data_IF_318979034765
#
_entry.id   IF_318979034765
#
_cell.length_a   1.000
_cell.length_b   1.000
_cell.length_c   1.000
_cell.angle_alpha   90.00
_cell.angle_beta   90.00
_cell.angle_gamma   90.00
#
_symmetry.space_group_name_H-M   'P 1'
#
loop_
_entity.id
_entity.type
_entity.pdbx_description
1 polymer ?
#
# COMPACT_ATOMS: atom_id res chain seq x y z
N UNK A 1 -3.02 -9.28 3.44
CA UNK A 1 -2.47 -8.66 2.17
C UNK A 1 -3.18 -9.82 0.91
N UNK A 2 -3.00 -11.26 1.26
CA UNK A 2 -4.01 -12.10 0.33
C UNK A 2 -4.90 -11.42 -0.03
N UNK A 3 -5.98 -11.58 1.20
CA UNK A 3 -7.33 -11.51 1.42
C UNK A 3 -7.58 -9.76 0.77
N UNK A 4 -6.74 -8.99 0.91
CA UNK A 4 -6.75 -7.55 0.46
C UNK A 4 -6.94 -7.44 -1.38
N UNK A 5 -6.37 -8.43 -1.65
CA UNK A 5 -6.52 -8.66 -3.15
C UNK A 5 -7.23 -9.31 -3.91
N UNK A 6 -7.82 -10.49 -2.87
CA UNK A 6 -8.93 -11.24 -3.71
C UNK A 6 -9.90 -10.52 -4.14
N UNK A 7 -10.48 -9.33 -3.66
CA UNK A 7 -11.82 -8.53 -3.97
C UNK A 7 -11.61 -7.60 -5.42
N UNK A 8 -10.63 -7.58 -5.96
CA UNK A 8 -10.03 -7.12 -7.51
C UNK A 8 -10.27 -8.04 -8.16
N UNK A 9 -10.44 -7.84 -9.69
CA UNK A 9 -10.83 -8.16 -10.35
C UNK A 9 -9.47 -8.86 -11.06
N UNK A 10 -9.56 -9.99 -11.61
CA UNK A 10 -7.92 -10.65 -11.92
C UNK A 10 -7.76 -10.41 -13.03
N UNK A 11 -8.41 -8.97 -14.06
CA UNK A 11 -7.86 -8.57 -15.45
C UNK A 11 -7.73 -6.87 -14.62
N UNK A 12 -8.01 -6.42 -13.63
CA UNK A 12 -8.00 -4.83 -13.06
C UNK A 12 -6.28 -5.22 -13.25
N UNK A 13 -5.51 -4.23 -13.93
CA UNK A 13 -4.11 -3.69 -14.07
C UNK A 13 -3.76 -3.25 -12.94
N UNK A 14 -2.72 -3.84 -12.06
CA UNK A 14 -2.22 -3.31 -10.71
C UNK A 14 -0.65 -3.48 -11.48
N UNK A 15 -0.25 -2.76 -11.61
CA UNK A 15 1.36 -2.48 -11.65
C UNK A 15 2.23 -3.00 -10.33
N UNK A 16 2.15 -2.07 -9.44
CA UNK A 16 2.38 -1.88 -8.16
C UNK A 16 1.75 -1.95 -6.89
N UNK A 17 2.17 -2.61 -5.61
CA UNK A 17 1.42 -2.37 -4.24
C UNK A 17 2.55 -2.14 -3.21
N UNK A 18 2.25 -0.76 -3.24
CA UNK A 18 3.05 -0.54 -1.57
C UNK A 18 2.78 -0.53 -0.54
N UNK A 19 3.34 -1.71 0.61
CA UNK A 19 2.71 -1.65 1.65
C UNK A 19 3.96 -1.70 2.95
N UNK A 20 3.46 -1.24 4.18
CA UNK A 20 4.39 -1.03 5.22
C UNK A 20 5.43 -2.50 5.41
N UNK A 21 6.69 -2.81 5.92
CA UNK A 21 7.25 -3.94 6.21
C UNK A 21 6.74 -5.18 6.79
N UNK A 22 5.72 -5.05 7.83
CA UNK A 22 4.95 -5.90 8.60
C UNK A 22 4.05 -7.39 7.16
N UNK A 23 3.86 -6.38 5.73
CA UNK A 23 3.91 -7.40 4.86
C UNK A 23 4.70 -8.08 4.16
N UNK A 24 6.08 -8.08 4.94
CA UNK A 24 7.12 -8.47 4.31
C UNK A 24 7.06 -9.65 4.67
N UNK A 25 6.24 -10.54 4.44
CA UNK A 25 6.25 -12.35 4.33
C UNK A 25 6.33 -13.07 2.95
N UNK A 26 6.60 -14.05 3.49
CA UNK A 26 6.65 -15.14 1.82
C UNK A 26 4.74 -15.15 1.16
N UNK A 27 3.98 -15.55 2.32
CA UNK A 27 2.48 -15.73 1.46
C UNK A 27 1.82 -14.21 0.87
N UNK A 28 2.55 -12.75 1.68
CA UNK A 28 2.40 -11.46 0.54
C UNK A 28 3.23 -12.07 -0.66
N UNK A 29 4.75 -11.56 -0.42
CA UNK A 29 4.99 -11.66 -1.70
C UNK A 29 4.57 -12.88 -2.58
N UNK A 30 4.37 -13.91 -2.29
CA UNK A 30 3.63 -14.75 -3.45
C UNK A 30 2.53 -14.60 -3.67
N UNK A 31 1.38 -13.83 -3.22
CA UNK A 31 0.26 -12.98 -3.71
C UNK A 31 1.14 -12.23 -4.92
N UNK A 32 1.10 -11.22 -4.63
CA UNK A 32 1.75 -10.71 -5.23
C UNK A 32 2.23 -11.06 -6.88
N UNK A 33 3.28 -12.04 -6.99
CA UNK A 33 4.60 -12.68 -7.53
C UNK A 33 3.14 -13.30 -8.90
N UNK A 34 2.32 -14.10 -8.12
CA UNK A 34 1.38 -14.55 -8.96
C UNK A 34 0.17 -13.79 -9.38
N UNK A 35 0.18 -13.13 -9.37
CA UNK A 35 -0.67 -11.65 -9.89
C UNK A 35 -0.17 -11.16 -11.00
N UNK A 36 1.18 -11.44 -10.71
CA UNK A 36 2.24 -10.01 -11.67
C UNK A 36 2.44 -8.62 -11.07
N UNK A 37 2.10 -8.22 -10.05
CA UNK A 37 2.39 -7.40 -9.19
C UNK A 37 4.07 -7.21 -8.81
N UNK A 38 4.72 -5.67 -9.00
CA UNK A 38 5.18 -5.60 -8.56
C UNK A 38 5.24 -5.00 -6.81
N UNK A 39 6.25 -5.86 -5.98
CA UNK A 39 6.21 -5.33 -4.17
C UNK A 39 7.18 -3.82 -3.79
N UNK A 40 6.52 -3.09 -3.78
CA UNK A 40 6.95 -1.98 -2.96
C UNK A 40 6.94 -2.32 -1.46
N UNK A 41 7.41 -2.88 -0.67
CA UNK A 41 7.63 -3.88 0.22
C UNK A 41 8.67 -3.34 1.13
N UNK A 42 8.97 -2.37 2.20
CA UNK A 42 10.92 -2.60 2.82
C UNK A 42 10.45 -3.89 3.22
N UNK A 43 12.19 -4.18 2.92
CA UNK A 43 12.52 -5.55 4.04
C UNK A 43 12.32 -5.43 5.57
N UNK A 44 11.70 -6.15 6.26
CA UNK A 44 12.19 -6.16 7.94
C UNK A 44 13.58 -5.95 8.34
N UNK A 45 13.81 -5.33 9.39
CA UNK A 45 15.27 -5.54 9.70
C UNK A 45 15.74 -6.65 9.81
N UNK A 46 17.17 -6.56 9.48
CA UNK A 46 17.95 -8.19 9.55
C UNK A 46 17.49 -8.82 8.52
N UNK A 47 16.68 -8.30 7.52
CA UNK A 47 16.14 -9.32 6.16
C UNK A 47 17.48 -10.02 5.30
N UNK A 48 17.52 -11.66 5.34
CA UNK A 48 18.63 -12.50 4.81
C UNK A 48 17.72 -13.01 3.38
N UNK A 49 18.51 -13.19 2.59
CA UNK A 49 17.94 -13.93 1.29
C UNK A 49 17.40 -14.93 1.22
N UNK A 50 16.09 -15.23 0.46
CA UNK A 50 15.58 -16.30 0.25
C UNK A 50 16.36 -17.10 -0.59
N UNK A 51 15.21 -18.32 -0.58
CA UNK A 51 15.33 -19.14 -2.07
C UNK A 51 15.17 -18.63 -3.57
N UNK A 52 16.00 -18.98 -4.36
CA UNK A 52 15.42 -18.75 -5.91
C UNK A 52 13.81 -18.89 -5.66
N UNK A 53 13.16 -18.46 -7.05
CA UNK A 53 11.93 -18.97 -7.44
C UNK A 53 12.22 -20.16 -8.13
N UNK A 54 11.22 -21.07 -8.40
CA UNK A 54 11.08 -22.05 -9.15
C UNK A 54 12.08 -22.34 -10.45
N UNK A 55 11.63 -21.15 -10.92
CA UNK A 55 12.02 -20.65 -12.83
C UNK A 55 13.89 -20.53 -12.14
N UNK A 56 14.70 -20.72 -11.01
CA UNK A 56 15.65 -20.30 -10.58
C UNK A 56 16.08 -18.81 -10.76
N UNK A 57 15.60 -17.94 -10.44
CA UNK A 57 15.23 -16.94 -10.92
C UNK A 57 15.62 -16.05 -9.23
N UNK A 58 16.54 -15.02 -9.37
CA UNK A 58 16.23 -14.67 -7.98
C UNK A 58 14.87 -13.84 -7.00
N UNK A 59 14.48 -14.24 -5.98
CA UNK A 59 13.31 -13.46 -5.76
C UNK A 59 13.45 -12.09 -5.59
N UNK A 60 12.86 -11.85 -5.83
CA UNK A 60 12.59 -10.04 -5.95
C UNK A 60 12.96 -9.46 -4.67
N UNK A 61 12.09 -10.12 -3.50
CA UNK A 61 12.30 -9.33 -2.62
C UNK A 61 14.31 -9.19 -2.26
N UNK A 62 14.74 -10.48 -2.38
CA UNK A 62 16.23 -10.79 -2.40
C UNK A 62 17.22 -9.57 -3.03
N UNK A 63 16.70 -9.44 -4.35
CA UNK A 63 17.03 -8.27 -5.20
C UNK A 63 17.54 -6.67 -4.44
N UNK A 64 16.06 -6.99 -3.45
CA UNK A 64 16.15 -5.19 -2.86
C UNK A 64 16.24 -5.53 -2.00
N UNK A 65 16.55 -6.86 -1.19
CA UNK A 65 17.42 -5.90 0.26
C UNK A 65 18.92 -6.50 -0.12
N UNK A 66 19.24 -7.01 -1.22
CA UNK A 66 20.76 -6.77 -1.74
C UNK A 66 21.12 -5.36 -2.31
N UNK A 67 20.36 -4.39 -3.19
CA UNK A 67 19.94 -3.00 -3.57
C UNK A 67 19.84 -2.01 -1.78
N UNK A 68 19.24 -2.47 -0.96
CA UNK A 68 19.23 -1.49 0.17
C UNK A 68 20.14 -2.12 1.12
N UNK A 69 21.06 -2.97 0.85
CA UNK A 69 22.68 -3.04 1.37
C UNK A 69 23.23 -1.79 0.63
N UNK A 70 23.33 -1.90 -0.47
CA UNK A 70 24.36 -1.20 -1.58
C UNK A 70 24.17 0.39 -1.99
N UNK A 71 22.99 0.65 -1.75
CA UNK A 71 22.44 1.86 -1.79
C UNK A 71 21.89 3.15 -0.80
N UNK A 72 21.18 1.83 0.11
CA UNK A 72 20.44 2.19 1.58
C UNK A 72 19.08 2.43 1.43
N UNK A 73 18.09 2.62 2.38
CA UNK A 73 17.31 2.64 2.41
C UNK A 73 16.12 3.77 2.14
N UNK A 74 17.03 4.76 1.80
CA UNK A 74 16.46 6.38 1.37
C UNK A 74 16.46 6.40 -0.10
N UNK A 75 17.75 6.00 -0.79
CA UNK A 75 17.87 5.82 -2.26
C UNK A 75 16.73 5.52 -2.67
N UNK A 76 16.67 4.25 -2.12
CA UNK A 76 15.73 3.05 -2.62
C UNK A 76 14.30 3.60 -2.84
N UNK A 77 13.70 4.06 -1.53
CA UNK A 77 12.22 4.60 -1.20
C UNK A 77 12.22 5.79 -2.39
N UNK A 78 12.80 6.85 -2.72
CA UNK A 78 13.13 7.76 -3.52
C UNK A 78 12.87 7.54 -5.20
N UNK A 79 13.43 6.39 -5.87
CA UNK A 79 13.92 5.30 -7.01
C UNK A 79 12.52 4.51 -7.13
N UNK A 80 12.28 4.05 -6.18
CA UNK A 80 11.08 2.80 -6.15
C UNK A 80 9.78 3.62 -6.25
N UNK A 81 9.49 5.51 -6.13
CA UNK A 81 8.30 5.91 -5.92
C UNK A 81 7.45 5.49 -4.24
N UNK A 82 8.19 4.73 -3.66
CA UNK A 82 7.53 4.08 -2.56
C UNK A 82 6.77 5.32 -1.17
N UNK A 83 7.11 6.99 -1.72
CA UNK A 83 6.59 7.68 -0.80
C UNK A 83 5.56 8.18 -1.38
N UNK A 84 4.93 7.44 -2.48
CA UNK A 84 3.33 7.78 -2.84
C UNK A 84 2.45 6.99 -1.66
N UNK A 85 2.76 5.51 -0.95
CA UNK A 85 1.88 5.56 0.15
C UNK A 85 1.50 6.29 1.02
N UNK A 86 2.15 7.42 1.22
CA UNK A 86 1.93 8.49 2.43
C UNK A 86 0.76 9.47 2.04
N UNK A 87 0.74 9.32 0.23
CA UNK A 87 -0.39 10.20 -0.08
C UNK A 87 -2.27 9.41 -0.14
N UNK A 88 -2.13 7.94 0.26
CA UNK A 88 -2.90 6.76 0.62
C UNK A 88 -3.24 6.84 1.96
N UNK A 89 -2.19 6.96 3.15
CA UNK A 89 -2.41 7.48 4.21
C UNK A 89 -2.69 8.53 5.03
N UNK A 90 -2.48 9.99 4.10
CA UNK A 90 -3.01 10.60 4.26
C UNK A 90 -4.31 10.93 3.85
N UNK A 91 -4.62 10.93 2.94
CA UNK A 91 -6.34 10.35 2.56
C UNK A 91 -7.12 9.71 3.72
N UNK A 92 -6.65 8.44 3.97
CA UNK A 92 -7.20 7.86 4.86
C UNK A 92 -7.68 8.65 6.13
N UNK A 93 -6.22 8.97 6.64
CA UNK A 93 -6.09 9.75 8.03
C UNK A 93 -7.42 10.82 7.77
N UNK A 94 -7.44 11.61 6.76
CA UNK A 94 -8.22 12.59 6.43
C UNK A 94 -9.90 11.80 6.62
N UNK A 95 -9.81 10.79 5.92
CA UNK A 95 -11.44 10.58 5.75
C UNK A 95 -12.24 9.72 7.00
N UNK A 96 -11.18 9.39 8.24
CA UNK A 96 -11.49 9.14 9.64
C UNK A 96 -11.74 10.24 10.22
N UNK A 97 -10.87 11.35 9.76
CA UNK A 97 -10.55 13.16 10.83
C UNK A 97 -12.31 13.65 11.05
N UNK A 98 -12.61 13.65 9.24
CA UNK A 98 -13.58 14.64 8.58
C UNK A 98 -15.04 13.60 8.90
N UNK A 99 -14.93 12.40 8.75
CA UNK A 99 -16.16 11.76 9.06
C UNK A 99 -16.22 10.70 10.19
N UNK A 100 -15.64 10.61 11.18
CA UNK A 100 -15.46 9.99 12.32
C UNK A 100 -14.80 8.17 11.90
N UNK A 101 -13.94 7.78 13.20
CA UNK A 101 -13.15 6.71 12.78
C UNK A 101 -14.48 5.49 12.30
N UNK A 102 -15.24 5.13 13.35
CA UNK A 102 -15.84 3.82 13.33
C UNK A 102 -17.33 4.49 12.10
N UNK A 103 -17.73 3.51 11.34
CA UNK A 103 -18.57 3.24 10.48
C UNK A 103 -20.23 3.00 11.53
N UNK A 104 -20.70 3.47 11.66
CA UNK A 104 -22.60 3.19 12.53
C UNK A 104 -22.95 2.43 12.09
N UNK A 105 -22.85 2.12 11.22
CA UNK A 105 -24.45 1.23 10.36
C UNK A 105 -23.61 -0.51 11.32
N UNK A 106 -24.51 -1.33 11.39
CA UNK A 106 -24.45 -2.31 11.74
C UNK A 106 -24.65 -3.63 11.11
N UNK A 107 -24.78 -3.38 9.82
CA UNK A 107 -24.96 -4.38 8.66
C UNK A 107 -24.24 -3.80 7.69
N UNK A 108 -23.12 -5.35 7.17
CA UNK A 108 -22.34 -5.02 6.38
C UNK A 108 -22.64 -4.07 4.92
N UNK A 109 -23.75 -4.22 4.13
CA UNK A 109 -23.81 -3.47 3.13
C UNK A 109 -24.37 -2.07 3.78
N UNK A 110 -24.86 -1.67 4.57
CA UNK A 110 -25.12 -0.44 4.61
C UNK A 110 -23.90 0.21 5.30
N UNK A 111 -22.77 -0.35 6.18
CA UNK A 111 -21.23 0.05 6.16
C UNK A 111 -20.69 0.55 4.94
N UNK A 112 -20.90 -0.49 3.73
CA UNK A 112 -20.59 -0.58 2.50
C UNK A 112 -20.91 1.01 2.01
N UNK A 113 -22.10 1.22 2.11
CA UNK A 113 -23.32 2.59 1.30
C UNK A 113 -22.56 3.92 2.13
N UNK A 114 -22.45 3.51 3.79
CA UNK A 114 -21.54 4.91 4.77
C UNK A 114 -20.30 5.05 4.14
N UNK A 115 -19.32 4.43 4.10
CA UNK A 115 -18.13 4.66 3.62
C UNK A 115 -17.80 4.86 1.86
N UNK A 116 -18.71 4.55 0.48
CA UNK A 116 -19.06 4.97 -0.46
C UNK A 116 -19.28 6.02 -0.43
N UNK A 117 -20.67 7.00 0.66
CA UNK A 117 -20.78 8.56 0.65
C UNK A 117 -20.02 9.37 1.45
N UNK A 118 -19.13 8.88 1.97
CA UNK A 118 -18.03 9.77 2.89
C UNK A 118 -16.68 9.58 1.75
N UNK A 119 -16.72 8.33 0.90
CA UNK A 119 -15.53 8.99 -0.27
C UNK A 119 -16.05 9.85 -1.12
N UNK A 120 -17.14 9.80 -1.59
CA UNK A 120 -18.08 10.73 -2.80
C UNK A 120 -17.79 12.34 -1.64
N UNK A 121 -18.29 12.49 -0.67
CA UNK A 121 -17.99 13.56 -0.45
C UNK A 121 -16.65 13.92 -0.23
N UNK A 122 -15.70 13.62 0.20
CA UNK A 122 -14.46 13.56 0.50
C UNK A 122 -13.49 14.03 -0.97
N UNK A 123 -14.11 13.33 -1.81
CA UNK A 123 -13.56 13.37 -3.42
C UNK A 123 -14.01 14.91 -3.85
N UNK A 124 -15.40 15.43 -3.55
CA UNK A 124 -16.14 16.57 -3.82
C UNK A 124 -15.44 17.67 -3.55
N UNK A 125 -14.92 17.59 -2.12
CA UNK A 125 -13.98 18.40 -1.07
C UNK A 125 -12.91 18.77 -1.99
N UNK A 126 -12.32 17.83 -2.37
CA UNK A 126 -11.04 17.75 -2.91
C UNK A 126 -10.91 18.71 -4.21
N UNK A 127 -12.36 17.93 -5.01
CA UNK A 127 -12.11 18.98 -6.15
C UNK A 127 -12.60 20.64 -6.25
N UNK A 128 -13.29 21.07 -5.12
CA UNK A 128 -13.85 22.42 -4.71
C UNK A 128 -12.52 23.26 -3.89
N UNK A 129 -11.35 22.14 -3.11
CA UNK A 129 -10.26 22.98 -3.37
C UNK A 129 -9.57 22.32 -1.62
N UNK A 130 -8.51 22.36 -1.51
CA UNK A 130 -7.65 21.97 -0.61
C UNK A 130 -7.55 22.79 0.62
N UNK A 131 -7.45 22.67 1.94
CA UNK A 131 -6.92 23.57 2.42
C UNK A 131 -5.15 23.38 3.19
N UNK A 132 -4.88 24.99 2.91
CA UNK A 132 -3.55 24.76 2.92
C UNK A 132 -3.03 24.67 4.34
N UNK A 133 -2.43 24.12 4.36
CA UNK A 133 -1.78 23.32 5.78
C UNK A 133 0.19 23.72 5.73
N UNK A 134 -0.19 24.90 6.78
CA UNK A 134 0.92 25.51 7.03
C UNK A 134 1.56 24.87 8.73
N UNK A 135 2.65 24.84 8.78
CA UNK A 135 3.38 24.18 9.85
C UNK A 135 3.47 25.54 10.99
N UNK A 136 2.94 25.47 11.94
CA UNK A 136 2.80 26.60 13.06
C UNK A 136 4.48 26.54 13.65
N UNK A 137 5.04 27.68 13.79
CA UNK A 137 6.37 27.04 14.38
C UNK A 137 6.19 27.57 15.74
#
# INVERSE_FOLDING_TARGET
MPALLEPLPADEPVATVAADGTYDTRACHAALLNRRVAALIPPRAGAVAWSPLADGRTHPRTAMVEHLRQQGAKSWKIESGYHRRRLAETAMFRLKTLFGDPLRNRRFDTQTSQAHARLAAMNTMTQLGMPDTVVAC
#
